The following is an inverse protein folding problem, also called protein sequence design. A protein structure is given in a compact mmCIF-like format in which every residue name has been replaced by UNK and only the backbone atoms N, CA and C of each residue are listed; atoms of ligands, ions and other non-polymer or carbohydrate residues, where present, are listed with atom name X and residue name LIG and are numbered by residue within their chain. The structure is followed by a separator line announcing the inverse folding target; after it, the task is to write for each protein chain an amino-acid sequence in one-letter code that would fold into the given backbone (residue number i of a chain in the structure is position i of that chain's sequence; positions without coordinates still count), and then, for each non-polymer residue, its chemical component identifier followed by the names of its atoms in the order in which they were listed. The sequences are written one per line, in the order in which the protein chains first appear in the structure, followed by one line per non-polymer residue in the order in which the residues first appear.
data_IF_760367379205
#
_entry.id   IF_760367379205
#
_cell.length_a   1.000
_cell.length_b   1.000
_cell.length_c   1.000
_cell.angle_alpha   90.00
_cell.angle_beta   90.00
_cell.angle_gamma   90.00
#
_symmetry.space_group_name_H-M   'P 1'
#
loop_
_entity.id
_entity.type
_entity.pdbx_description
1 polymer ?
#
# COMPACT_ATOMS: atom_id res chain seq x y z
N UNK A 1 -11.21 -6.17 18.40
CA UNK A 1 -12.94 -7.31 17.24
C UNK A 1 -13.07 -6.14 16.24
N UNK A 2 -13.44 -6.90 15.19
CA UNK A 2 -14.10 -6.53 14.07
C UNK A 2 -15.56 -5.49 14.28
N UNK A 3 -15.37 -4.55 13.42
CA UNK A 3 -16.96 -3.72 13.46
C UNK A 3 -17.60 -4.24 12.66
N UNK A 4 -17.29 -5.66 11.72
CA UNK A 4 -18.76 -6.00 11.02
C UNK A 4 -18.08 -7.85 10.77
N UNK A 5 -18.80 -8.37 10.34
CA UNK A 5 -18.91 -9.91 10.28
C UNK A 5 -17.12 -10.12 9.45
N UNK A 6 -16.49 -11.13 10.69
CA UNK A 6 -15.00 -11.94 9.64
C UNK A 6 -15.92 -13.27 9.46
N UNK A 7 -16.06 -13.55 8.53
CA UNK A 7 -16.53 -14.58 7.52
C UNK A 7 -15.19 -15.56 8.21
N UNK A 8 -15.90 -17.18 8.68
CA UNK A 8 -15.01 -18.38 8.15
C UNK A 8 -15.37 -18.93 6.82
N UNK A 9 -14.77 -19.28 6.22
CA UNK A 9 -14.35 -20.36 4.94
C UNK A 9 -16.24 -21.22 4.54
N UNK A 10 -15.94 -21.49 5.89
CA UNK A 10 -17.66 -22.89 5.98
C UNK A 10 -18.53 -21.61 5.91
N UNK A 11 -18.53 -20.58 6.36
CA UNK A 11 -19.90 -20.03 6.40
C UNK A 11 -20.05 -18.76 4.79
N UNK A 12 -19.13 -19.17 4.14
CA UNK A 12 -19.29 -17.99 3.38
C UNK A 12 -20.58 -18.66 1.80
N UNK A 13 -21.10 -17.92 1.83
CA UNK A 13 -22.17 -17.39 0.47
C UNK A 13 -21.65 -18.34 -1.02
N UNK A 14 -22.23 -18.64 -1.75
CA UNK A 14 -21.69 -19.28 -3.07
C UNK A 14 -20.93 -18.28 -3.77
N UNK A 15 -22.03 -17.17 -3.83
CA UNK A 15 -20.99 -15.87 -4.05
C UNK A 15 -19.61 -15.51 -3.48
N UNK A 16 -19.43 -14.95 -2.31
CA UNK A 16 -18.23 -15.24 -1.25
C UNK A 16 -17.83 -15.67 -1.77
N UNK A 17 -18.37 -17.57 -1.62
CA UNK A 17 -16.83 -18.58 -1.94
C UNK A 17 -16.05 -18.67 -3.30
N UNK A 18 -16.97 -18.23 -4.18
CA UNK A 18 -16.63 -17.88 -6.20
C UNK A 18 -15.32 -16.91 -5.88
N UNK A 19 -15.32 -15.70 -5.26
CA UNK A 19 -14.28 -14.37 -5.31
C UNK A 19 -12.79 -15.19 -3.83
N UNK A 20 -13.76 -15.98 -2.94
CA UNK A 20 -12.64 -16.03 -1.93
C UNK A 20 -11.57 -17.18 -3.36
N UNK A 21 -12.72 -18.08 -3.93
CA UNK A 21 -11.53 -19.03 -4.69
C UNK A 21 -10.29 -18.60 -5.61
N UNK A 22 -11.71 -17.13 -6.25
CA UNK A 22 -10.44 -16.52 -7.29
C UNK A 22 -9.39 -16.37 -6.86
N UNK A 23 -9.03 -15.42 -5.27
CA UNK A 23 -7.96 -14.91 -4.69
C UNK A 23 -6.93 -15.98 -4.68
N UNK A 24 -7.66 -16.98 -3.92
CA UNK A 24 -6.83 -18.31 -3.03
C UNK A 24 -5.87 -18.58 -4.69
N UNK A 25 -6.70 -19.42 -5.75
CA UNK A 25 -5.86 -19.18 -6.92
C UNK A 25 -5.12 -18.66 -7.24
N UNK A 26 -5.33 -16.96 -7.52
CA UNK A 26 -4.33 -16.27 -7.79
C UNK A 26 -3.13 -15.84 -7.31
N UNK A 27 -2.44 -15.37 -8.17
CA UNK A 27 -0.87 -14.89 -7.20
C UNK A 27 -1.17 -14.31 -6.11
N UNK A 28 -2.20 -14.13 -5.30
CA UNK A 28 -1.88 -13.69 -4.01
C UNK A 28 -1.78 -15.11 -2.92
N UNK A 29 -2.68 -16.42 -2.71
CA UNK A 29 -2.83 -17.67 -2.41
C UNK A 29 -3.86 -17.30 -1.29
N UNK A 30 -4.35 -16.26 -1.01
CA UNK A 30 -5.01 -16.38 0.35
C UNK A 30 -5.43 -15.38 0.87
N UNK A 31 -6.64 -15.25 1.46
CA UNK A 31 -7.43 -14.06 1.86
C UNK A 31 -7.16 -13.80 2.68
N UNK A 32 -6.28 -12.22 3.41
CA UNK A 32 -6.23 -11.67 4.81
C UNK A 32 -6.56 -10.35 4.59
N UNK A 33 -6.36 -9.66 5.66
CA UNK A 33 -6.78 -8.46 6.24
C UNK A 33 -8.01 -7.87 5.12
N UNK A 34 -8.15 -6.39 4.85
CA UNK A 34 -9.08 -6.15 3.97
C UNK A 34 -9.71 -6.90 3.18
N UNK A 35 -9.13 -7.49 2.60
CA UNK A 35 -9.55 -8.75 1.53
C UNK A 35 -10.74 -9.75 2.41
N UNK A 36 -10.98 -9.73 3.07
CA UNK A 36 -11.83 -11.14 4.08
C UNK A 36 -12.78 -9.92 4.82
N UNK A 37 -12.60 -8.27 4.83
CA UNK A 37 -13.96 -7.80 5.30
C UNK A 37 -14.74 -7.22 3.70
N UNK A 38 -14.24 -7.38 2.53
CA UNK A 38 -14.77 -7.08 1.73
C UNK A 38 -15.66 -8.04 0.96
N UNK A 39 -15.50 -9.42 1.24
CA UNK A 39 -16.50 -10.72 1.32
C UNK A 39 -18.02 -10.37 1.94
N UNK A 40 -17.84 -9.32 2.28
CA UNK A 40 -19.25 -8.64 3.28
C UNK A 40 -19.73 -8.16 2.16
N UNK A 41 -19.00 -7.29 0.88
CA UNK A 41 -19.54 -7.16 -0.15
C UNK A 41 -19.13 -7.51 -1.82
N UNK A 42 -19.24 -8.33 -2.05
CA UNK A 42 -18.43 -9.49 -3.18
C UNK A 42 -18.41 -8.73 -4.36
N UNK A 43 -19.38 -7.60 -4.78
CA UNK A 43 -19.16 -7.31 -5.88
C UNK A 43 -18.00 -6.41 -5.73
N UNK A 44 -17.74 -5.45 -4.36
CA UNK A 44 -16.63 -4.75 -4.19
C UNK A 44 -15.35 -5.92 -4.38
N UNK A 45 -15.75 -7.00 -3.16
CA UNK A 45 -14.33 -7.66 -3.35
C UNK A 45 -13.75 -8.25 -4.63
N UNK A 46 -14.59 -8.24 -5.63
CA UNK A 46 -13.98 -8.86 -7.10
C UNK A 46 -13.72 -8.10 -7.89
N UNK A 47 -13.89 -6.59 -7.81
CA UNK A 47 -13.26 -5.51 -8.16
C UNK A 47 -12.09 -4.60 -7.75
N UNK A 48 -11.94 -4.94 -6.50
CA UNK A 48 -10.57 -4.10 -5.52
C UNK A 48 -9.84 -5.14 -5.56
N UNK A 49 -10.02 -6.31 -5.60
CA UNK A 49 -9.19 -7.81 -5.96
C UNK A 49 -8.31 -7.69 -7.23
N UNK A 50 -8.98 -7.45 -8.19
CA UNK A 50 -8.42 -7.33 -9.36
C UNK A 50 -7.43 -6.39 -9.61
N UNK A 51 -7.80 -5.06 -9.18
CA UNK A 51 -7.02 -3.77 -9.46
C UNK A 51 -5.78 -3.85 -8.41
N UNK A 52 -5.64 -4.71 -7.14
CA UNK A 52 -4.73 -5.10 -6.17
C UNK A 52 -3.82 -5.97 -6.79
N UNK A 53 -4.17 -6.60 -7.84
CA UNK A 53 -3.30 -8.29 -8.23
C UNK A 53 -2.52 -7.28 -9.20
N UNK A 54 -3.09 -5.84 -10.12
CA UNK A 54 -2.11 -5.07 -10.93
C UNK A 54 -1.21 -4.91 -9.70
N UNK A 55 -2.09 -3.56 -8.59
CA UNK A 55 -1.03 -2.62 -8.05
C UNK A 55 0.08 -3.49 -7.78
N UNK A 56 -0.09 -4.78 -7.05
CA UNK A 56 1.09 -5.46 -6.39
C UNK A 56 1.84 -6.13 -7.75
N UNK A 57 1.48 -6.77 -8.62
CA UNK A 57 2.18 -7.91 -9.87
C UNK A 57 2.40 -7.08 -10.84
N UNK A 58 1.65 -6.57 -11.13
CA UNK A 58 1.07 -6.05 -12.97
C UNK A 58 2.16 -4.68 -12.84
N UNK A 59 2.57 -3.82 -11.88
CA UNK A 59 3.07 -2.71 -12.83
C UNK A 59 4.14 -2.84 -13.12
N UNK A 60 4.70 -1.35 -14.03
CA UNK A 60 6.17 -1.52 -14.54
C UNK A 60 7.13 -1.52 -13.66
N UNK A 61 7.08 -1.19 -12.55
CA UNK A 61 7.80 -0.71 -11.59
C UNK A 61 8.32 -1.63 -11.02
N UNK A 62 9.73 -1.77 -10.67
CA UNK A 62 10.19 -3.12 -9.73
C UNK A 62 10.20 -3.71 -8.59
N UNK A 63 10.70 -4.27 -7.98
CA UNK A 63 9.45 -4.73 -6.48
C UNK A 63 10.05 -3.74 -5.49
N UNK A 64 11.29 -3.17 -5.99
CA UNK A 64 11.95 -2.42 -5.00
C UNK A 64 10.92 -0.70 -4.90
N UNK A 65 10.65 -0.48 -6.06
CA UNK A 65 9.80 0.72 -5.79
C UNK A 65 8.43 0.73 -5.82
N UNK A 66 7.63 -0.39 -5.84
CA UNK A 66 6.48 -0.62 -5.77
C UNK A 66 6.44 -1.01 -4.45
N UNK A 67 7.08 -1.23 -3.90
CA UNK A 67 7.14 -1.45 -2.22
C UNK A 67 7.82 -0.42 -1.41
N UNK A 68 8.08 0.59 -1.91
CA UNK A 68 8.34 1.59 -1.82
C UNK A 68 7.53 2.46 -1.47
N UNK A 69 6.30 2.62 -2.11
CA UNK A 69 5.28 3.52 -3.00
C UNK A 69 4.22 3.18 -1.70
N UNK A 70 4.02 1.59 -1.82
CA UNK A 70 3.37 0.76 -1.07
C UNK A 70 3.34 1.34 0.40
N UNK A 71 4.60 1.41 0.93
CA UNK A 71 4.73 1.97 2.61
C UNK A 71 4.99 3.17 2.74
N UNK A 72 5.01 4.36 1.78
CA UNK A 72 5.15 5.76 1.85
C UNK A 72 3.23 5.98 1.99
N UNK A 73 2.76 5.18 1.70
CA UNK A 73 0.98 5.28 1.51
C UNK A 73 0.50 4.92 2.81
N UNK A 74 1.09 3.35 3.09
CA UNK A 74 0.47 2.49 4.53
C UNK A 74 0.95 3.40 5.61
N UNK A 75 2.30 4.15 5.63
CA UNK A 75 2.80 5.11 6.39
C UNK A 75 1.66 6.13 6.40
N UNK A 76 1.33 7.34 5.67
CA UNK A 76 0.42 8.19 5.76
C UNK A 76 -0.09 8.09 6.33
N UNK A 77 -1.39 7.20 6.17
CA UNK A 77 -2.52 6.43 6.29
C UNK A 77 -2.64 5.72 7.90
N UNK A 78 -1.44 5.82 8.64
CA UNK A 78 -0.65 4.94 9.85
C UNK A 78 -1.43 3.66 9.54
N UNK A 79 -1.38 2.91 8.59
CA UNK A 79 -1.81 1.55 8.54
C UNK A 79 -0.87 0.51 8.96
N UNK A 80 -0.61 0.27 9.82
CA UNK A 80 0.31 -1.06 10.48
C UNK A 80 0.04 -2.62 10.10
N UNK A 81 -0.73 -2.61 9.67
CA UNK A 81 -0.90 -3.66 9.09
C UNK A 81 -0.46 -3.92 7.66
N UNK A 82 -0.54 -2.74 6.87
CA UNK A 82 0.21 -2.56 5.63
C UNK A 82 1.48 -2.47 6.20
N UNK A 83 1.91 -1.75 6.86
CA UNK A 83 3.48 -1.27 7.53
C UNK A 83 4.16 -3.32 7.71
N UNK A 84 3.36 -3.74 8.82
CA UNK A 84 3.85 -5.16 8.59
C UNK A 84 4.37 -5.85 7.90
N UNK A 85 3.33 -5.53 6.61
CA UNK A 85 3.62 -7.02 5.54
C UNK A 85 4.51 -6.29 4.11
N UNK A 86 4.22 -5.13 3.96
CA UNK A 86 4.91 -4.31 3.05
C UNK A 86 6.73 -3.80 3.34
N UNK A 87 6.76 -3.71 4.23
CA UNK A 87 8.18 -3.00 5.04
C UNK A 87 9.24 -3.94 5.16
N UNK A 88 9.15 -5.03 5.25
CA UNK A 88 10.21 -6.51 5.16
C UNK A 88 10.13 -6.30 3.44
N UNK A 89 9.23 -6.13 2.93
CA UNK A 89 9.13 -7.01 1.30
C UNK A 89 9.97 -5.47 0.35
N UNK A 90 9.95 -4.43 1.11
CA UNK A 90 10.88 -3.20 0.42
C UNK A 90 12.00 -3.41 0.71
N UNK A 91 12.21 -3.69 1.77
CA UNK A 91 14.41 -4.05 2.27
C UNK A 91 14.27 -5.33 1.64
N UNK A 92 13.58 -6.42 1.34
CA UNK A 92 14.11 -7.98 0.30
C UNK A 92 14.40 -7.33 -0.86
N UNK A 93 13.05 -6.44 -1.47
CA UNK A 93 13.44 -5.76 -2.21
C UNK A 93 14.80 -4.77 -3.09
N UNK A 94 15.30 -4.38 -2.06
CA UNK A 94 16.68 -3.56 -1.94
C UNK A 94 16.87 -2.34 -1.76
N UNK A 95 15.69 -1.73 -1.17
CA UNK A 95 15.77 -0.59 -0.29
C UNK A 95 16.09 0.11 1.44
N UNK A 96 16.85 0.49 1.23
CA UNK A 96 17.66 0.94 2.54
C UNK A 96 17.02 0.46 3.95
N UNK A 97 17.34 -0.61 5.24
CA UNK A 97 16.64 -0.67 6.41
C UNK A 97 16.29 1.07 7.06
N UNK A 98 17.25 1.82 6.54
CA UNK A 98 17.62 2.89 7.11
C UNK A 98 16.59 4.13 6.65
N UNK A 99 16.28 3.54 5.30
CA UNK A 99 15.19 4.49 4.64
C UNK A 99 13.52 4.07 4.87
N UNK A 100 13.51 2.96 5.35
CA UNK A 100 11.86 2.19 5.78
C UNK A 100 12.29 2.52 7.49
N UNK A 101 13.23 3.04 8.02
CA UNK A 101 13.19 3.34 9.39
C UNK A 101 12.61 4.76 9.41
N UNK A 102 13.45 5.63 8.64
CA UNK A 102 13.02 6.99 8.31
C UNK A 102 11.51 7.47 8.06
N UNK A 103 10.88 6.96 7.29
CA UNK A 103 9.80 7.02 6.74
C UNK A 103 8.69 6.59 7.83
N UNK A 104 8.86 5.14 8.65
CA UNK A 104 8.27 4.80 9.74
C UNK A 104 8.33 5.60 10.67
N UNK A 105 9.01 6.53 10.74
CA UNK A 105 9.22 8.24 11.68
C UNK A 105 8.33 9.40 11.18
N UNK A 106 8.08 9.07 10.00
CA UNK A 106 7.21 10.41 9.38
C UNK A 106 8.39 11.08 8.63
N UNK A 107 9.16 10.79 8.45
CA UNK A 107 10.27 11.82 7.95
C UNK A 107 10.66 11.23 6.45
N UNK A 108 11.28 12.29 5.66
CA UNK A 108 11.63 12.16 4.49
C UNK A 108 13.06 11.66 4.43
N UNK A 109 13.43 9.90 4.23
CA UNK A 109 15.00 9.79 3.50
C UNK A 109 15.68 10.32 3.00
N UNK A 110 17.41 10.40 3.10
CA UNK A 110 18.28 10.60 1.68
C UNK A 110 18.21 9.55 1.13
N UNK A 111 17.78 9.66 -0.29
CA UNK A 111 18.16 8.68 -1.06
C UNK A 111 19.33 8.88 -1.80
N UNK A 112 20.13 7.66 -1.83
CA UNK A 112 21.51 7.70 -2.58
C UNK A 112 20.81 7.25 -4.54
N UNK A 113 19.65 6.63 -4.69
CA UNK A 113 18.87 6.67 -5.85
C UNK A 113 17.69 7.34 -6.33
N UNK A 114 18.42 7.70 -7.17
CA UNK A 114 17.09 9.25 -7.58
C UNK A 114 15.88 8.49 -8.22
N UNK A 115 15.43 7.47 -8.19
CA UNK A 115 14.32 6.73 -8.75
C UNK A 115 13.54 6.51 -7.43
N UNK A 116 14.41 6.02 -6.31
CA UNK A 116 13.90 5.68 -5.02
C UNK A 116 13.23 7.23 -4.64
N UNK A 117 14.13 8.41 -4.96
CA UNK A 117 13.55 9.46 -4.45
C UNK A 117 12.43 10.19 -5.31
N UNK A 118 12.66 9.66 -6.06
CA UNK A 118 11.25 10.20 -7.23
C UNK A 118 10.06 9.46 -6.80
N UNK A 119 10.02 8.48 -6.43
CA UNK A 119 8.88 7.41 -6.34
C UNK A 119 8.19 7.63 -4.99
N UNK A 120 9.09 7.89 -4.05
CA UNK A 120 9.09 8.83 -2.56
C UNK A 120 8.40 10.01 -2.53
N UNK A 121 8.73 11.06 -2.92
CA UNK A 121 8.18 12.47 -3.12
C UNK A 121 6.81 12.10 -4.47
N UNK A 122 6.93 11.60 -5.10
CA UNK A 122 5.73 11.64 -5.98
C UNK A 122 4.65 10.83 -5.09
N UNK A 123 4.76 9.43 -4.40
CA UNK A 123 3.98 8.96 -3.46
C UNK A 123 3.44 9.80 -1.98
N UNK A 124 4.50 10.46 -1.65
CA UNK A 124 4.21 11.54 -0.42
C UNK A 124 3.48 12.86 -0.47
N UNK A 125 3.97 13.21 -1.66
CA UNK A 125 3.24 14.28 -2.59
C UNK A 125 1.69 14.04 -2.37
N UNK A 126 1.44 12.91 -2.85
CA UNK A 126 -0.34 12.62 -3.84
C UNK A 126 -0.87 11.93 -2.64
N UNK A 127 -0.36 11.28 -1.76
CA UNK A 127 -0.76 10.65 -0.28
C UNK A 127 -1.43 12.27 0.90
N UNK A 128 -0.30 13.60 0.70
CA UNK A 128 -0.10 14.33 1.75
C UNK A 128 -0.67 15.53 1.20
N UNK A 129 -0.28 15.66 0.03
CA UNK A 129 -0.92 17.18 -0.59
C UNK A 129 -2.12 16.99 -1.56
N UNK A 130 -2.50 15.82 -1.56
CA UNK A 130 -4.09 15.27 -2.77
C UNK A 130 -3.18 15.40 -3.89
N UNK A 131 -2.39 16.01 -4.45
CA UNK A 131 -1.99 16.11 -5.73
C UNK A 131 -0.05 16.12 -6.21
N UNK A 132 0.32 16.12 -7.20
CA UNK A 132 1.78 16.11 -6.96
C UNK A 132 1.97 17.29 -7.82
N UNK A 133 3.13 18.22 -7.54
CA UNK A 133 4.28 19.47 -8.02
C UNK A 133 4.31 18.90 -9.39
N UNK A 134 4.40 19.94 -10.29
CA UNK A 134 5.00 19.73 -11.51
C UNK A 134 6.28 19.66 -11.82
N UNK A 135 7.01 20.10 -10.69
CA UNK A 135 8.57 19.58 -10.53
C UNK A 135 8.75 17.86 -10.40
N UNK A 136 7.81 17.70 -9.44
CA UNK A 136 8.08 16.21 -8.86
C UNK A 136 7.61 15.48 -10.47
N UNK A 137 6.58 15.96 -10.97
CA UNK A 137 5.94 15.01 -11.85
C UNK A 137 6.93 15.04 -12.94
N UNK A 138 7.35 15.79 -13.85
CA UNK A 138 7.87 16.18 -14.89
C UNK A 138 9.25 15.20 -14.51
N UNK A 139 10.11 15.39 -13.59
CA UNK A 139 11.40 14.48 -12.99
C UNK A 139 11.22 13.36 -13.16
N UNK A 140 9.81 12.50 -12.62
CA UNK A 140 9.45 11.54 -12.71
C UNK A 140 9.11 11.05 -13.81
N UNK A 141 8.42 11.26 -14.59
CA UNK A 141 8.65 10.86 -16.21
C UNK A 141 9.66 11.24 -16.65
N UNK A 142 10.32 12.10 -16.63
CA UNK A 142 12.01 12.07 -17.66
C UNK A 142 12.75 10.48 -16.98
N UNK A 143 12.41 10.13 -15.70
CA UNK A 143 13.45 9.06 -15.41
C UNK A 143 12.55 7.85 -16.01
N UNK A 144 11.80 7.52 -15.05
CA UNK A 144 10.29 6.23 -15.08
C UNK A 144 9.43 6.50 -16.02
N UNK A 145 9.25 7.57 -17.11
CA UNK A 145 8.20 7.28 -17.95
C UNK A 145 6.59 7.81 -17.18
N UNK A 146 5.80 7.75 -18.22
CA UNK A 146 4.55 7.89 -18.19
C UNK A 146 3.27 6.75 -17.18
N UNK A 147 3.80 5.38 -17.74
CA UNK A 147 3.69 4.30 -16.92
C UNK A 147 3.89 4.10 -15.59
N UNK A 148 4.71 4.72 -15.51
CA UNK A 148 5.09 4.84 -13.58
C UNK A 148 4.28 5.41 -13.06
N UNK A 149 3.75 6.54 -13.74
CA UNK A 149 3.47 7.58 -12.81
C UNK A 149 1.48 7.45 -12.58
N UNK A 150 1.38 6.53 -13.52
CA UNK A 150 0.03 6.08 -13.59
C UNK A 150 -0.04 4.63 -12.45
N UNK A 151 0.95 4.03 -12.41
CA UNK A 151 1.29 2.42 -11.71
C UNK A 151 1.54 3.21 -10.13
N UNK A 152 2.36 4.25 -9.77
CA UNK A 152 1.91 4.86 -8.72
C UNK A 152 0.96 5.39 -8.27
N UNK A 153 -0.06 5.88 -8.76
CA UNK A 153 -0.93 6.39 -8.58
C UNK A 153 -2.33 5.49 -8.15
N UNK A 154 -1.81 4.51 -9.26
CA UNK A 154 -3.15 3.04 -9.16
C UNK A 154 -2.63 2.69 -7.95
N UNK A 155 -1.06 2.17 -7.59
CA UNK A 155 -0.38 1.63 -6.21
C UNK A 155 -1.30 2.48 -4.95
N UNK A 156 -0.72 3.90 -4.87
CA UNK A 156 -1.56 4.92 -3.65
C UNK A 156 -3.02 4.56 -4.03
N UNK A 157 -3.85 4.96 -4.66
CA UNK A 157 -5.59 4.92 -4.61
C UNK A 157 -5.44 3.35 -3.96
N UNK A 158 -5.26 2.34 -4.58
CA UNK A 158 -5.43 1.06 -3.78
C UNK A 158 -4.76 0.86 -2.67
N UNK A 159 -4.07 0.89 -2.48
CA UNK A 159 -3.10 1.20 -0.89
C UNK A 159 -3.90 2.20 -0.13
N UNK A 160 -4.38 3.35 -0.03
CA UNK A 160 -4.95 4.51 0.23
C UNK A 160 -6.74 3.34 0.82
N UNK A 161 -7.26 2.81 -0.35
CA UNK A 161 -8.71 2.20 -0.15
C UNK A 161 -8.38 1.04 0.82
N UNK A 162 -7.08 0.22 1.21
CA UNK A 162 -6.67 -1.08 1.77
C UNK A 162 -6.39 -0.37 3.17
N UNK A 163 -6.17 0.71 3.72
CA UNK A 163 -5.59 0.93 5.08
C UNK A 163 -6.79 2.10 5.41
N UNK A 164 -7.80 2.57 4.54
CA UNK A 164 -9.22 3.43 5.23
C UNK A 164 -10.19 1.84 5.33
N UNK A 165 -10.05 0.65 4.77
CA UNK A 165 -10.61 -0.59 5.15
C UNK A 165 -10.78 -0.73 6.76
N UNK A 166 -8.83 -1.22 6.61
CA UNK A 166 -8.31 -1.65 8.06
C UNK A 166 -8.99 -0.52 9.46
N UNK A 167 -8.42 0.33 9.12
CA UNK A 167 -8.61 1.66 10.09
C UNK A 167 -10.26 1.89 10.50
N UNK A 168 -11.19 1.80 9.28
CA UNK A 168 -12.25 1.62 9.50
C UNK A 168 -12.99 0.71 10.54
N UNK A 169 -12.85 -0.15 9.78
CA UNK A 169 -12.99 -1.66 10.33
C UNK A 169 -12.47 -2.65 11.46
N UNK A 170 -11.65 -1.57 12.03
CA UNK A 170 -10.48 -1.86 13.46
C UNK A 170 -10.33 -3.18 13.00
N UNK A 171 -9.09 -3.77 12.03
CA UNK A 171 -8.98 -5.18 11.61
C UNK A 171 -7.74 -5.33 12.56
N UNK A 172 -7.47 -6.55 12.96
CA UNK A 172 -6.61 -6.83 14.05
C UNK A 172 -4.96 -6.36 13.36
N UNK A 173 -4.42 -6.22 13.70
CA UNK A 173 -2.97 -6.19 13.44
C UNK A 173 -2.36 -7.69 14.10
N UNK A 174 -1.52 -8.22 12.92
CA UNK A 174 -1.27 -9.91 13.22
C UNK A 174 0.29 -9.87 14.19
N UNK A 175 0.76 -9.02 14.36
CA UNK A 175 2.16 -8.62 14.67
C UNK A 175 2.60 -7.52 15.70
N UNK A 176 3.13 -7.47 16.59
CA UNK A 176 3.61 -6.24 17.36
C UNK A 176 5.60 -5.89 16.39
N UNK A 177 5.66 -5.74 15.79
CA UNK A 177 7.14 -6.39 15.12
C UNK A 177 7.21 -5.26 14.16
N UNK A 178 6.32 -4.15 14.42
CA UNK A 178 6.85 -3.06 13.31
C UNK A 178 6.00 -2.00 13.84
N UNK A 179 6.19 -1.68 15.57
CA UNK A 179 4.95 -0.63 15.59
C UNK A 179 5.22 1.21 14.81
N UNK A 180 4.32 0.99 14.18
CA UNK A 180 4.34 2.37 13.87
C UNK A 180 4.11 3.93 14.72
N UNK A 181 5.19 4.63 14.79
CA UNK A 181 4.75 6.00 16.40
C UNK A 181 3.78 6.69 15.51
N UNK A 182 2.82 7.18 16.62
CA UNK A 182 1.13 8.04 16.55
C UNK A 182 2.03 9.13 15.47
N UNK A 183 1.16 9.81 14.75
CA UNK A 183 1.92 11.12 13.82
C UNK A 183 0.78 11.42 13.12
N UNK A 184 0.42 12.82 13.85
CA UNK A 184 -0.75 13.86 13.62
C UNK A 184 -0.37 14.72 11.87
N UNK A 185 0.75 14.75 11.85
CA UNK A 185 1.48 15.88 10.63
C UNK A 185 2.48 14.84 9.95
N UNK A 186 2.15 14.48 8.52
CA UNK A 186 3.77 13.97 7.62
C UNK A 186 3.99 15.26 6.90
N UNK A 187 3.88 16.40 6.76
CA UNK A 187 4.32 17.62 6.58
C UNK A 187 6.33 17.16 6.58
N UNK A 188 6.72 16.46 7.37
CA UNK A 188 8.38 16.69 7.46
C UNK A 188 8.30 15.46 6.10
N UNK A 189 8.02 14.42 5.50
CA UNK A 189 7.91 13.61 4.70
C UNK A 189 8.46 14.90 3.37
N UNK A 190 7.64 16.02 3.37
CA UNK A 190 7.68 16.32 2.08
C UNK A 190 8.87 18.14 2.01
N UNK A 191 9.51 17.68 3.04
CA UNK A 191 10.52 18.37 3.37
C UNK A 191 11.85 18.11 3.10
N UNK A 192 12.53 18.71 1.74
CA UNK A 192 13.97 18.82 1.19
C UNK A 192 14.98 19.23 2.26
#
# INVERSE_FOLDING_TARGET
MTRIKDWKVEDLSNEQKEIHDVIVNGPRGHVVGPLRIWLNNPGLAKSAQTVGAYARYGTSLSKALSELAICTTGRVWSSAFEWENHAPLAIEGGIDPEHIMTISNGKRPIFNNIEEQLVFDFAAEANILKKVTDQTFNSLIESLGQTAAIDIVGICGYYSLISMTLNVFKIPEDTDQWPLPEIKDFSAMLKS
#
